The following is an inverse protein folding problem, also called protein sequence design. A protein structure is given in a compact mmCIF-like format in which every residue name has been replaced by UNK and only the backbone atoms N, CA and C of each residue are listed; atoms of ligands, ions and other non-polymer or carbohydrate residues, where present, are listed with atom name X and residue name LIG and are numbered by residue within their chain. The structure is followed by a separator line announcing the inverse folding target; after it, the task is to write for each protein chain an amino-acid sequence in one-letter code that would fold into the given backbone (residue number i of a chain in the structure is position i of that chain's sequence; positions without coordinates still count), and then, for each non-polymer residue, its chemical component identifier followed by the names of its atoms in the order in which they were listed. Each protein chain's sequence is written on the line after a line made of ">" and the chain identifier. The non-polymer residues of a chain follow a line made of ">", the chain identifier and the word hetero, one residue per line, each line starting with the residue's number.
data_IF_704935608423
#
_entry.id   IF_704935608423
#
_cell.length_a   1.000
_cell.length_b   1.000
_cell.length_c   1.000
_cell.angle_alpha   90.00
_cell.angle_beta   90.00
_cell.angle_gamma   90.00
#
_symmetry.space_group_name_H-M   'P 1'
#
loop_
_entity.id
_entity.type
_entity.pdbx_description
1 polymer ?
#
# COMPACT_ATOMS: atom_id res chain seq x y z
N UNK A 1 28.62 -11.89 3.07
CA UNK A 1 28.21 -11.47 2.11
C UNK A 1 28.57 -10.14 2.20
N UNK A 2 28.68 -9.51 1.29
CA UNK A 2 29.01 -7.10 1.59
C UNK A 2 27.71 -7.39 0.38
N UNK A 3 27.23 -6.18 0.36
CA UNK A 3 26.18 -6.19 -0.64
C UNK A 3 27.06 -5.00 -1.33
N UNK A 4 27.47 -4.80 -2.45
CA UNK A 4 28.33 -3.68 -3.11
C UNK A 4 28.27 -2.43 -3.47
N UNK A 5 26.52 -2.72 -3.73
CA UNK A 5 25.75 -1.88 -4.67
C UNK A 5 24.33 -1.68 -3.82
N UNK A 6 23.95 -0.72 -3.34
CA UNK A 6 22.40 0.00 -2.62
C UNK A 6 22.09 0.36 -3.82
N UNK A 7 22.02 0.91 -4.92
CA UNK A 7 21.44 1.82 -5.37
C UNK A 7 20.82 0.50 -6.28
N UNK A 8 19.13 1.18 -6.62
CA UNK A 8 18.25 0.16 -7.34
C UNK A 8 18.71 -0.51 -8.62
N UNK A 9 18.48 -1.81 -8.95
CA UNK A 9 18.48 -1.86 -9.84
C UNK A 9 17.49 -2.59 -10.81
N UNK A 10 16.12 -2.00 -10.37
CA UNK A 10 15.26 -2.44 -11.45
C UNK A 10 14.59 -1.17 -11.99
N UNK A 11 15.80 -0.99 -12.89
CA UNK A 11 15.07 1.15 -13.76
C UNK A 11 13.81 0.75 -14.88
N UNK A 12 13.17 -0.53 -15.01
CA UNK A 12 11.56 -0.52 -15.51
C UNK A 12 10.97 -0.62 -15.04
N UNK A 13 11.34 -1.09 -13.78
CA UNK A 13 10.24 -0.87 -12.54
C UNK A 13 10.12 0.43 -11.92
N UNK A 14 11.04 0.85 -11.73
CA UNK A 14 10.98 2.46 -11.15
C UNK A 14 10.33 3.48 -12.16
N UNK A 15 10.78 3.37 -14.08
CA UNK A 15 10.43 4.14 -14.68
C UNK A 15 8.73 4.04 -14.65
N UNK A 16 8.55 2.61 -14.21
CA UNK A 16 6.96 2.64 -14.16
C UNK A 16 6.11 2.97 -12.75
N UNK A 17 6.70 3.13 -11.65
CA UNK A 17 6.36 4.05 -10.85
C UNK A 17 6.79 5.83 -10.84
N UNK A 18 7.57 6.05 -11.78
CA UNK A 18 8.02 6.87 -11.62
C UNK A 18 7.19 8.19 -12.53
N UNK A 19 6.05 7.47 -13.28
CA UNK A 19 4.96 8.41 -13.59
C UNK A 19 4.28 9.64 -12.80
N UNK A 20 4.01 10.40 -13.38
CA UNK A 20 3.41 11.29 -12.25
C UNK A 20 2.09 10.98 -11.48
N UNK A 21 1.77 11.55 -10.73
CA UNK A 21 0.38 11.04 -9.64
C UNK A 21 -0.57 11.49 -9.99
N UNK A 22 -0.50 12.80 -10.87
CA UNK A 22 -1.57 12.91 -11.85
C UNK A 22 -2.41 11.69 -12.59
N UNK A 23 -1.28 11.01 -13.43
CA UNK A 23 -1.78 10.23 -14.22
C UNK A 23 -2.47 8.88 -13.27
N UNK A 24 -1.63 8.39 -12.43
CA UNK A 24 -2.46 7.37 -11.54
C UNK A 24 -3.77 7.55 -11.09
N UNK A 25 -4.18 8.92 -10.82
CA UNK A 25 -5.36 9.57 -10.17
C UNK A 25 -6.33 9.15 -11.39
N UNK A 26 -5.68 8.88 -12.50
CA UNK A 26 -7.22 8.50 -13.69
C UNK A 26 -7.41 7.44 -13.36
N UNK A 27 -6.99 6.33 -13.07
CA UNK A 27 -7.89 5.01 -13.36
C UNK A 27 -7.48 4.17 -11.66
N UNK A 28 -6.99 4.86 -10.89
CA UNK A 28 -6.95 4.70 -9.50
C UNK A 28 -8.32 5.23 -8.55
N UNK A 29 -8.46 4.10 -7.55
CA UNK A 29 -9.18 4.71 -6.34
C UNK A 29 -8.86 5.94 -5.83
N UNK A 30 -9.80 6.55 -4.95
CA UNK A 30 -9.33 7.75 -4.10
C UNK A 30 -8.22 7.56 -3.07
N UNK A 31 -8.04 6.07 -2.41
CA UNK A 31 -7.01 5.51 -1.67
C UNK A 31 -5.23 5.42 -3.00
N UNK A 32 -5.90 5.56 -4.23
CA UNK A 32 -4.66 5.14 -4.81
C UNK A 32 -3.99 3.88 -4.38
N UNK A 33 -4.58 2.76 -3.92
CA UNK A 33 -3.87 1.69 -3.95
C UNK A 33 -3.80 0.49 -5.71
N UNK A 34 -2.78 0.54 -5.95
CA UNK A 34 -2.12 0.28 -7.28
C UNK A 34 -1.67 -1.34 -7.24
N UNK A 35 -2.71 -1.91 -6.96
CA UNK A 35 -3.11 -3.68 -6.48
C UNK A 35 -4.02 -4.41 -6.87
N UNK A 36 -4.48 -5.81 -6.99
CA UNK A 36 -5.83 -5.92 -6.80
C UNK A 36 -6.45 -5.75 -5.91
N UNK A 37 -7.72 -5.44 -6.24
CA UNK A 37 -8.98 -5.29 -4.73
C UNK A 37 -9.42 -6.55 -4.84
N UNK A 38 -9.95 -6.84 -3.35
CA UNK A 38 -10.75 -7.81 -2.86
C UNK A 38 -12.36 -7.68 -2.94
N UNK A 39 -13.24 -7.63 -3.82
CA UNK A 39 -14.59 -7.91 -4.16
C UNK A 39 -15.20 -8.98 -3.86
N UNK A 40 -15.87 -8.91 -2.26
CA UNK A 40 -16.68 -9.72 -1.25
C UNK A 40 -18.28 -9.85 -2.14
N UNK A 41 -18.15 -9.45 -3.04
CA UNK A 41 -19.60 -8.97 -3.31
C UNK A 41 -19.55 -8.12 -4.83
N UNK A 42 -20.76 -8.31 -5.47
CA UNK A 42 -20.72 -8.23 -6.78
C UNK A 42 -20.91 -6.21 -7.25
N UNK A 43 -21.84 -5.72 -5.80
CA UNK A 43 -22.36 -4.29 -5.83
C UNK A 43 -21.66 -4.04 -5.35
N UNK A 44 -20.18 -4.22 -5.24
CA UNK A 44 -18.90 -3.50 -4.29
C UNK A 44 -18.12 -2.35 -5.91
N UNK A 45 -17.89 -1.23 -4.97
CA UNK A 45 -17.30 -0.40 -5.72
C UNK A 45 -16.19 -0.74 -5.78
N UNK A 46 -14.81 -0.53 -6.94
CA UNK A 46 -13.65 -0.49 -6.28
C UNK A 46 -12.76 0.01 -5.09
N UNK A 47 -13.56 1.14 -4.40
CA UNK A 47 -13.02 1.90 -3.18
C UNK A 47 -13.09 0.96 -2.37
N UNK A 48 -14.11 0.28 -1.86
CA UNK A 48 -14.80 -0.41 -0.99
C UNK A 48 -14.22 -1.84 -1.28
N UNK A 49 -14.03 -2.49 -2.42
CA UNK A 49 -13.10 -3.32 -2.88
C UNK A 49 -11.54 -3.47 -2.39
N UNK A 50 -11.11 -1.89 -2.59
CA UNK A 50 -9.74 -1.78 -2.26
C UNK A 50 -9.44 -1.92 -0.13
N UNK A 51 -10.22 -1.21 0.15
CA UNK A 51 -10.58 -1.34 1.61
C UNK A 51 -10.83 -2.61 2.23
N UNK A 52 -11.65 -3.49 1.40
CA UNK A 52 -12.25 -4.44 2.17
C UNK A 52 -10.70 -5.58 2.09
N UNK A 53 -9.74 -5.26 0.83
CA UNK A 53 -8.64 -6.23 0.80
C UNK A 53 -7.44 -6.02 2.04
N UNK A 54 -7.29 -4.60 2.50
CA UNK A 54 -6.52 -3.70 3.26
C UNK A 54 -6.97 -4.37 4.66
N UNK A 55 -8.10 -4.52 5.06
CA UNK A 55 -8.65 -4.32 5.97
C UNK A 55 -8.56 -6.51 6.40
N UNK A 56 -8.73 -6.89 5.34
CA UNK A 56 -8.38 -8.49 5.31
C UNK A 56 -7.20 -8.80 5.68
N UNK A 57 -6.06 -7.85 5.20
CA UNK A 57 -4.96 -8.30 5.42
C UNK A 57 -4.16 -7.62 6.96
N UNK A 58 -4.63 -6.40 7.41
CA UNK A 58 -4.85 -6.09 8.47
C UNK A 58 -5.05 -7.05 9.94
N UNK A 59 -6.09 -7.29 9.22
CA UNK A 59 -6.79 -8.00 9.75
C UNK A 59 -5.95 -9.40 10.71
N UNK A 60 -5.25 -10.13 9.60
CA UNK A 60 -4.88 -10.89 9.95
C UNK A 60 -3.16 -10.66 10.96
N UNK A 61 -2.80 -9.89 11.46
CA UNK A 61 -1.98 -9.55 11.71
C UNK A 61 -1.43 -9.75 13.27
N UNK A 62 -2.95 -9.46 13.78
CA UNK A 62 -2.86 -9.04 15.29
C UNK A 62 -2.84 -8.15 15.70
N UNK A 63 -2.64 -7.05 15.48
CA UNK A 63 -2.44 -5.31 15.52
C UNK A 63 -3.20 -4.53 16.70
N UNK A 64 -2.43 -4.16 17.69
CA UNK A 64 -2.35 -3.42 19.24
C UNK A 64 -2.02 -2.82 18.89
N UNK A 65 -2.46 -1.04 19.93
CA UNK A 65 -2.13 -0.30 20.10
C UNK A 65 -0.94 0.31 20.72
N UNK A 66 -0.22 0.95 19.85
CA UNK A 66 1.36 1.20 20.39
C UNK A 66 2.06 0.18 19.62
N UNK A 67 1.61 -0.86 18.47
CA UNK A 67 2.33 -1.77 18.02
C UNK A 67 3.61 -1.07 16.41
N UNK A 68 3.89 -0.89 16.22
CA UNK A 68 4.38 -0.86 14.98
C UNK A 68 4.50 -1.62 13.68
N UNK A 69 3.93 -1.26 12.61
CA UNK A 69 3.92 -2.08 11.28
C UNK A 69 4.62 -1.54 10.05
N UNK A 70 5.35 -2.49 9.69
CA UNK A 70 5.92 -2.22 8.56
C UNK A 70 5.62 -2.34 7.37
N UNK A 71 5.57 -2.01 6.23
CA UNK A 71 4.95 -1.41 5.04
C UNK A 71 5.99 -1.11 3.80
N UNK A 72 6.46 -2.40 3.62
CA UNK A 72 7.32 -3.02 2.29
C UNK A 72 6.69 -2.38 0.95
N UNK A 73 7.45 -1.00 0.01
CA UNK A 73 6.13 -1.01 -0.81
C UNK A 73 5.16 -0.20 -0.55
N UNK A 74 4.98 0.64 0.53
CA UNK A 74 4.10 1.22 0.71
C UNK A 74 3.30 2.15 -0.16
N UNK A 75 3.92 2.07 -1.43
CA UNK A 75 3.15 3.31 -2.49
C UNK A 75 2.29 4.89 -2.05
N UNK A 76 1.37 5.18 -2.00
CA UNK A 76 0.56 6.29 -1.13
C UNK A 76 0.53 5.81 -0.26
N UNK A 77 0.48 5.02 0.63
CA UNK A 77 0.29 4.75 2.17
C UNK A 77 -1.19 4.61 2.38
N UNK A 78 -2.06 4.08 1.48
CA UNK A 78 -3.20 3.68 2.21
C UNK A 78 -3.18 2.83 3.38
N UNK A 79 -2.54 1.68 3.16
CA UNK A 79 -2.25 0.78 4.03
C UNK A 79 -1.95 0.79 4.98
N UNK A 80 -1.56 1.89 5.30
CA UNK A 80 -0.36 3.12 6.71
C UNK A 80 -1.85 3.81 6.95
N UNK A 81 -2.33 4.48 6.65
CA UNK A 81 -3.57 5.05 7.00
C UNK A 81 -4.50 4.58 7.60
N UNK A 82 -4.97 3.15 6.89
CA UNK A 82 -6.19 2.84 7.39
C UNK A 82 -5.62 1.75 8.51
N UNK A 83 -4.37 1.39 8.40
CA UNK A 83 -3.94 0.74 9.76
C UNK A 83 -3.82 2.23 11.54
N UNK A 84 -3.03 3.11 10.95
CA UNK A 84 -3.38 3.95 12.05
C UNK A 84 -4.72 4.53 12.47
N UNK A 85 -5.45 4.54 11.68
CA UNK A 85 -6.88 4.68 11.99
C UNK A 85 -7.83 4.07 12.84
N UNK A 86 -7.88 2.85 11.80
CA UNK A 86 -7.70 1.30 12.70
C UNK A 86 -7.69 0.76 14.07
N UNK A 87 -6.35 0.56 14.23
CA UNK A 87 -5.71 -0.28 15.10
C UNK A 87 -4.83 1.14 16.04
N UNK A 88 -4.41 2.19 15.58
CA UNK A 88 -3.90 2.73 16.93
C UNK A 88 -2.28 2.46 16.84
N UNK A 89 -1.59 2.04 15.99
CA UNK A 89 -0.35 1.71 15.38
C UNK A 89 0.44 2.66 15.04
N UNK A 90 1.99 2.54 15.19
CA UNK A 90 2.86 3.52 14.74
C UNK A 90 3.11 2.57 13.21
N UNK A 91 3.35 3.22 12.30
CA UNK A 91 3.51 2.95 11.00
C UNK A 91 5.14 3.18 10.56
N UNK A 92 5.68 2.64 9.81
CA UNK A 92 6.92 3.06 8.72
C UNK A 92 6.72 2.42 7.37
N UNK A 93 7.05 3.44 6.44
CA UNK A 93 6.76 3.16 5.00
C UNK A 93 8.16 2.69 4.15
N UNK A 94 8.24 1.88 3.28
CA UNK A 94 9.15 2.06 2.44
C UNK A 94 8.88 2.00 1.32
N UNK A 95 9.63 2.93 -0.09
CA UNK A 95 8.98 2.69 -1.63
C UNK A 95 10.30 3.10 -2.05
N UNK A 96 10.33 2.58 -3.41
CA UNK A 96 11.09 2.99 -4.17
C UNK A 96 10.94 4.09 -5.39
N UNK A 97 9.31 4.53 -5.62
CA UNK A 97 9.12 5.75 -6.30
C UNK A 97 8.78 7.00 -5.60
#
# INVERSE_FOLDING_TARGET
>A
VMAKNLAPHFANVQAHYDLSDDFFRLFLDPTQTYSCAYFEGEDMTLEEAQLAKIDLALGKLGLQPGMTLLDIGCGWGATMRRAIETYDVNVVGLTLS
#
